data_IF_065062462731
#
_entry.id   IF_065062462731
#
_cell.length_a   1.000
_cell.length_b   1.000
_cell.length_c   1.000
_cell.angle_alpha   90.00
_cell.angle_beta   90.00
_cell.angle_gamma   90.00
#
_symmetry.space_group_name_H-M   'P 1'
#
loop_
_entity.id
_entity.type
_entity.pdbx_description
1 polymer ?
#
# COMPACT_ATOMS: atom_id res chain seq x y z
N UNK A 1 5.73 -11.58 -14.19
CA UNK A 1 4.46 -11.21 -15.14
C UNK A 1 3.28 -11.99 -14.66
N UNK A 2 3.38 -13.16 -14.65
CA UNK A 2 2.02 -14.10 -13.60
C UNK A 2 2.13 -13.79 -11.94
N UNK A 3 3.29 -13.43 -11.75
CA UNK A 3 3.41 -13.50 -10.56
C UNK A 3 2.75 -12.93 -9.67
N UNK A 4 2.72 -11.12 -10.09
CA UNK A 4 2.03 -10.48 -9.03
C UNK A 4 0.06 -10.37 -9.30
N UNK A 5 -0.31 -10.88 -10.27
CA UNK A 5 -1.53 -10.94 -10.34
C UNK A 5 -2.29 -12.05 -10.06
N UNK A 6 -1.34 -13.26 -9.17
CA UNK A 6 -2.14 -14.77 -8.62
C UNK A 6 -1.66 -14.67 -7.37
N UNK A 7 -0.51 -14.48 -6.90
CA UNK A 7 -0.11 -13.98 -5.62
C UNK A 7 -0.87 -12.82 -4.91
N UNK A 8 -1.29 -12.95 -4.11
CA UNK A 8 -1.30 -11.45 -3.15
C UNK A 8 -0.29 -11.12 -2.27
N UNK A 9 1.07 -11.54 -3.31
CA UNK A 9 2.45 -11.28 -2.33
C UNK A 9 2.71 -11.11 -0.99
N UNK A 10 1.83 -11.27 0.08
CA UNK A 10 1.73 -11.55 1.72
C UNK A 10 1.35 -10.09 1.79
N UNK A 11 0.39 -9.17 1.30
CA UNK A 11 -0.39 -7.97 1.10
C UNK A 11 -1.82 -8.22 0.71
N UNK A 12 -2.57 -8.45 2.50
CA UNK A 12 -3.78 -8.64 2.02
C UNK A 12 -4.85 -7.40 1.93
N UNK A 13 -4.43 -6.47 2.20
CA UNK A 13 -5.05 -4.87 2.50
C UNK A 13 -4.01 -3.91 2.08
N UNK A 14 -4.93 -3.22 1.43
CA UNK A 14 -4.07 -1.98 0.77
C UNK A 14 -4.61 -0.62 1.40
N UNK A 15 -4.21 0.19 2.01
CA UNK A 15 -4.97 1.49 2.83
C UNK A 15 -4.21 2.62 2.03
N UNK A 16 -4.99 3.30 1.03
CA UNK A 16 -4.42 5.16 0.57
C UNK A 16 -5.32 5.88 1.99
N UNK A 17 -3.80 6.45 2.43
CA UNK A 17 -4.02 7.69 3.28
C UNK A 17 -3.41 8.86 2.72
N UNK A 18 -3.57 10.28 3.50
CA UNK A 18 -3.08 11.17 3.09
C UNK A 18 -1.71 11.19 3.39
N UNK A 19 -0.58 12.01 3.40
CA UNK A 19 0.70 11.77 3.62
C UNK A 19 1.14 11.75 4.79
N UNK A 20 0.00 13.28 5.40
CA UNK A 20 -0.15 13.62 6.89
C UNK A 20 -0.61 12.10 7.86
N UNK A 21 -1.35 11.52 7.69
CA UNK A 21 -1.65 10.52 7.99
C UNK A 21 -1.01 9.40 7.99
N UNK A 22 0.33 8.98 7.22
CA UNK A 22 0.98 8.07 7.20
C UNK A 22 1.42 7.52 8.47
N UNK A 23 2.09 8.03 9.33
CA UNK A 23 2.62 7.67 10.68
C UNK A 23 1.58 6.85 11.61
N UNK A 24 0.89 8.06 11.84
CA UNK A 24 -0.75 7.58 12.36
C UNK A 24 -1.20 6.32 12.19
N UNK A 25 -1.46 6.05 10.53
CA UNK A 25 -2.33 4.85 10.04
C UNK A 25 -0.80 3.40 10.08
N UNK A 26 0.11 3.84 10.11
CA UNK A 26 1.16 2.61 10.38
C UNK A 26 1.38 2.13 12.14
N UNK A 27 1.08 3.29 13.21
CA UNK A 27 0.85 3.44 14.49
C UNK A 27 -0.58 2.25 14.93
N UNK A 28 -1.30 2.66 14.09
CA UNK A 28 -2.74 1.92 14.18
C UNK A 28 -2.68 0.71 14.05
N UNK A 29 -1.94 0.93 12.60
CA UNK A 29 -2.25 -0.98 12.45
C UNK A 29 -1.14 -1.87 12.99
N UNK A 30 0.31 -1.58 13.54
CA UNK A 30 0.97 -2.33 14.48
C UNK A 30 0.52 -1.77 16.10
N UNK A 31 -0.19 -1.50 16.10
CA UNK A 31 -1.01 -1.27 17.52
C UNK A 31 -1.95 -2.60 17.53
N UNK A 32 -2.50 -2.75 16.54
CA UNK A 32 -3.80 -3.83 16.22
C UNK A 32 -2.62 -5.24 16.03
N UNK A 33 -1.49 -5.29 15.74
CA UNK A 33 -0.90 -6.74 15.88
C UNK A 33 -0.52 -6.65 14.50
N UNK A 34 -0.84 -5.85 13.10
CA UNK A 34 -0.38 -5.84 11.59
C UNK A 34 0.64 -5.14 11.34
N UNK A 35 1.85 -6.01 10.49
CA UNK A 35 2.92 -5.32 9.76
C UNK A 35 2.35 -4.42 9.06
N UNK A 36 3.05 -3.30 9.17
CA UNK A 36 2.31 -2.03 7.89
C UNK A 36 3.47 -1.48 7.80
N UNK A 37 3.72 -1.68 6.62
CA UNK A 37 4.59 -0.62 5.51
C UNK A 37 4.28 0.33 4.37
N UNK A 38 4.83 1.18 4.25
CA UNK A 38 4.32 2.13 3.24
C UNK A 38 4.76 1.54 1.61
N UNK A 39 3.78 0.94 0.87
CA UNK A 39 4.36 0.50 -0.47
C UNK A 39 4.31 1.38 -1.54
N UNK A 40 4.22 2.47 -1.77
CA UNK A 40 4.07 3.87 -2.10
C UNK A 40 3.47 5.51 -2.00
N UNK A 41 3.81 5.64 -3.31
CA UNK A 41 2.95 6.88 -3.12
C UNK A 41 1.79 6.77 -4.32
N UNK A 42 0.72 7.59 -4.74
CA UNK A 42 -0.08 7.91 -5.83
C UNK A 42 0.26 9.48 -6.41
N UNK A 43 0.73 9.57 -7.42
CA UNK A 43 1.08 10.26 -8.25
C UNK A 43 -0.23 10.83 -9.33
N UNK A 44 -0.05 12.15 -9.65
CA UNK A 44 -1.05 12.25 -10.42
C UNK A 44 -1.06 11.73 -11.93
N UNK A 45 -1.38 10.79 -12.72
CA UNK A 45 -0.74 10.59 -13.99
C UNK A 45 -1.89 10.58 -15.36
N UNK A 46 -1.54 11.26 -16.55
CA UNK A 46 -2.95 11.02 -17.41
C UNK A 46 -2.91 10.00 -17.93
N UNK A 47 -1.98 9.09 -17.93
CA UNK A 47 -1.99 7.78 -18.52
C UNK A 47 -1.97 6.83 -16.72
N UNK A 48 -2.83 5.36 -17.32
CA UNK A 48 -3.52 4.83 -16.58
C UNK A 48 -1.85 3.66 -15.98
N UNK A 49 -2.01 3.13 -14.87
CA UNK A 49 -1.12 2.45 -13.13
C UNK A 49 -0.33 2.01 -14.17
N UNK A 50 0.91 2.39 -14.54
CA UNK A 50 2.23 1.95 -14.36
C UNK A 50 2.86 0.99 -13.74
N UNK A 51 2.18 -0.50 -13.60
CA UNK A 51 3.57 -1.86 -12.70
C UNK A 51 4.65 -1.84 -13.97
N UNK A 52 5.81 -1.48 -13.04
CA UNK A 52 6.97 -1.72 -13.50
C UNK A 52 7.55 -2.90 -12.58
#
# INVERSE_FOLDING_TARGET
RDMFNTFNMGVGMSVVVSPEDVDTAIEILKANGEDAYVIGEIIKSDDGVVLC
#
